data_IF_232898849980
#
_entry.id   IF_232898849980
#
_cell.length_a   1.000
_cell.length_b   1.000
_cell.length_c   1.000
_cell.angle_alpha   90.00
_cell.angle_beta   90.00
_cell.angle_gamma   90.00
#
_symmetry.space_group_name_H-M   'P 1'
#
loop_
_entity.id
_entity.type
_entity.pdbx_description
1 polymer ?
#
# COMPACT_ATOMS: atom_id res chain seq x y z
N UNK A 1 -6.52 13.26 9.13
CA UNK A 1 -6.85 12.41 8.66
C UNK A 1 -5.71 11.63 7.44
N UNK A 2 -5.18 10.58 7.67
CA UNK A 2 -4.00 10.14 6.22
C UNK A 2 -4.70 10.03 5.39
N UNK A 3 -4.06 10.07 3.75
CA UNK A 3 -4.56 9.16 2.48
C UNK A 3 -3.56 8.83 1.99
N UNK A 4 -3.68 7.77 1.01
CA UNK A 4 -2.80 7.19 -0.15
C UNK A 4 -2.29 7.99 -0.66
N UNK A 5 -1.42 8.58 -1.70
CA UNK A 5 -1.55 9.23 -2.91
C UNK A 5 -2.02 8.61 -4.01
N UNK A 6 -3.26 8.58 -4.27
CA UNK A 6 -4.26 8.21 -5.54
C UNK A 6 -3.49 8.65 -6.98
N UNK A 7 -2.68 9.66 -6.90
CA UNK A 7 -2.53 9.72 -8.33
C UNK A 7 -0.83 8.75 -8.40
N UNK A 8 -0.22 8.54 -7.37
CA UNK A 8 1.12 7.15 -7.39
C UNK A 8 0.33 5.91 -7.14
N UNK A 9 -0.48 5.82 -6.93
CA UNK A 9 -1.34 4.79 -6.89
C UNK A 9 -1.78 4.41 -8.32
N UNK A 10 -2.13 4.99 -8.76
CA UNK A 10 -2.77 5.03 -10.50
C UNK A 10 -2.19 4.77 -11.30
N UNK A 11 -0.53 5.29 -11.19
CA UNK A 11 0.76 5.49 -12.06
C UNK A 11 0.80 3.65 -11.76
N UNK A 12 0.88 3.37 -10.53
CA UNK A 12 1.51 1.86 -10.23
C UNK A 12 0.86 1.32 -10.83
N UNK A 13 -1.06 1.24 -10.82
CA UNK A 13 -1.64 0.50 -11.84
C UNK A 13 -1.59 0.15 -12.71
N UNK A 14 -1.15 1.81 -13.87
CA UNK A 14 -1.59 2.17 -14.99
C UNK A 14 -0.50 1.05 -15.38
N UNK A 15 0.81 1.01 -14.74
CA UNK A 15 1.68 0.61 -15.18
C UNK A 15 1.68 -1.18 -15.32
N UNK A 16 0.78 -1.70 -14.34
CA UNK A 16 0.99 -2.89 -13.80
C UNK A 16 -0.33 -3.20 -14.67
N UNK A 17 -1.02 -2.83 -15.29
CA UNK A 17 -2.61 -2.95 -16.13
C UNK A 17 -1.56 -3.25 -17.45
N UNK A 18 -0.37 -2.46 -17.85
CA UNK A 18 0.03 -2.51 -19.26
C UNK A 18 0.81 -3.41 -19.51
N UNK A 19 1.70 -4.26 -18.32
CA UNK A 19 2.06 -5.03 -18.54
C UNK A 19 1.74 -6.96 -18.17
N UNK A 20 0.97 -7.11 -17.19
CA UNK A 20 -0.44 -7.53 -16.69
C UNK A 20 -1.83 -7.20 -16.02
N UNK A 21 -2.43 -7.42 -17.55
CA UNK A 21 -4.09 -6.91 -17.05
C UNK A 21 -4.37 -7.97 -16.74
N UNK A 22 -5.08 -7.00 -15.10
CA UNK A 22 -6.08 -7.82 -14.18
C UNK A 22 -5.20 -8.77 -13.09
N UNK A 23 -3.95 -7.79 -13.20
CA UNK A 23 -3.09 -8.50 -12.08
C UNK A 23 -3.96 -7.21 -10.83
N UNK A 24 -3.00 -7.86 -9.02
CA UNK A 24 -2.73 -7.71 -8.17
C UNK A 24 -1.09 -7.70 -7.77
N UNK A 25 -1.13 -6.28 -7.46
CA UNK A 25 0.10 -5.66 -6.75
C UNK A 25 0.20 -5.71 -5.18
N UNK A 26 1.38 -6.37 -4.82
CA UNK A 26 2.08 -6.62 -3.28
C UNK A 26 3.04 -5.75 -3.39
N UNK A 27 2.95 -4.57 -2.68
CA UNK A 27 4.63 -3.86 -2.75
C UNK A 27 4.74 -4.11 -0.91
N UNK A 28 6.08 -4.22 -1.03
CA UNK A 28 6.90 -4.66 0.14
C UNK A 28 8.23 -4.29 0.90
N UNK A 29 8.43 -3.35 -0.47
CA UNK A 29 9.54 -3.24 -0.59
C UNK A 29 9.34 -1.08 0.66
N UNK A 30 9.88 -0.85 1.99
CA UNK A 30 9.88 0.13 2.64
C UNK A 30 9.79 1.49 1.98
N UNK A 31 10.59 2.00 1.22
CA UNK A 31 10.57 2.86 0.09
C UNK A 31 9.71 3.26 -0.43
N UNK A 32 8.71 2.33 -1.16
CA UNK A 32 7.54 2.22 -2.02
C UNK A 32 6.69 2.32 -1.04
N UNK A 33 6.28 1.68 -0.15
CA UNK A 33 5.32 1.99 0.87
C UNK A 33 5.03 3.70 1.42
N UNK A 34 6.63 3.94 1.44
CA UNK A 34 6.34 5.50 2.12
C UNK A 34 5.95 6.44 0.90
N UNK A 35 6.07 5.86 -0.06
CA UNK A 35 6.01 6.93 -1.45
C UNK A 35 4.84 6.70 -1.69
N UNK A 36 3.26 5.82 -1.34
CA UNK A 36 2.38 5.56 -1.76
C UNK A 36 1.94 5.97 -0.48
N UNK A 37 2.15 6.05 0.89
CA UNK A 37 1.43 6.10 2.27
C UNK A 37 1.65 7.16 2.91
N UNK A 38 2.95 8.08 3.04
CA UNK A 38 3.71 8.37 3.62
C UNK A 38 3.98 7.89 5.09
N UNK A 39 3.91 6.60 4.87
CA UNK A 39 4.00 5.68 6.32
C UNK A 39 5.54 5.09 5.99
N UNK A 40 7.06 5.24 6.38
CA UNK A 40 7.99 4.49 6.83
C UNK A 40 7.98 3.23 8.18
N UNK A 41 7.73 2.19 7.00
CA UNK A 41 7.71 0.71 7.97
C UNK A 41 9.22 0.06 7.83
N UNK A 42 9.99 -0.11 9.41
CA UNK A 42 10.76 -0.71 8.94
C UNK A 42 10.39 -2.43 9.18
N UNK A 43 10.90 -2.96 8.36
CA UNK A 43 10.27 -4.38 7.45
C UNK A 43 11.83 -5.47 8.77
N UNK A 44 12.33 -5.35 9.00
CA UNK A 44 13.61 -5.62 9.64
C UNK A 44 12.97 -7.39 10.71
N UNK A 45 12.28 -7.49 11.09
CA UNK A 45 11.59 -8.46 11.68
C UNK A 45 10.16 -8.89 11.44
N UNK A 46 9.61 -7.62 10.99
CA UNK A 46 8.15 -7.95 10.81
C UNK A 46 7.55 -7.68 9.33
N UNK A 47 6.48 -8.31 8.95
CA UNK A 47 6.07 -7.78 6.74
C UNK A 47 5.00 -6.47 7.46
N UNK A 48 5.48 -5.75 6.13
CA UNK A 48 5.10 -4.83 6.07
C UNK A 48 4.09 -5.11 4.37
N UNK A 49 3.49 -4.67 4.18
CA UNK A 49 3.05 -4.64 2.44
C UNK A 49 1.78 -3.42 1.95
N UNK A 50 1.91 -3.31 0.85
CA UNK A 50 0.73 -2.87 0.69
C UNK A 50 -0.13 -3.29 -0.52
N UNK A 51 -0.98 -4.02 -0.76
CA UNK A 51 -1.91 -4.92 -2.24
C UNK A 51 -2.68 -3.71 -2.72
N UNK A 52 -2.63 -3.69 -4.28
CA UNK A 52 -3.09 -2.71 -5.00
C UNK A 52 -3.65 -3.49 -5.95
N UNK A 53 -4.71 -3.14 -6.41
CA UNK A 53 -5.75 -4.11 -7.49
C UNK A 53 -7.08 -2.77 -7.75
N UNK A 54 -6.88 -2.86 -9.63
CA UNK A 54 -7.42 -1.69 -9.68
C UNK A 54 -9.42 -2.39 -9.50
N UNK A 55 -10.04 -0.96 -9.20
CA UNK A 55 -11.38 -1.49 -8.79
C UNK A 55 -11.55 -1.20 -7.42
N UNK A 56 -10.39 -1.74 -6.65
CA UNK A 56 -10.44 -1.78 -5.22
C UNK A 56 -9.43 -0.56 -4.21
N UNK A 57 -10.11 -0.32 -3.18
CA UNK A 57 -9.21 0.90 -2.46
C UNK A 57 -7.80 -0.48 -1.81
N UNK A 58 -6.82 0.55 -1.97
CA UNK A 58 -5.17 0.07 -1.14
C UNK A 58 -5.49 -0.50 -0.06
N UNK A 59 -4.73 -2.34 0.36
CA UNK A 59 -4.79 -2.45 1.57
C UNK A 59 -3.42 -2.38 2.10
N UNK A 60 -3.24 -1.41 3.56
CA UNK A 60 -2.40 -1.35 3.98
C UNK A 60 -1.91 -2.32 5.11
N UNK A 61 -1.17 -3.56 4.93
CA UNK A 61 -1.21 -4.73 5.80
C UNK A 61 0.43 -4.60 6.94
N UNK A 62 -0.02 -4.09 8.14
CA UNK A 62 0.94 -3.81 9.28
C UNK A 62 0.84 -4.38 10.02
N UNK A 63 1.96 -5.19 10.92
CA UNK A 63 2.03 -5.72 12.25
C UNK A 63 1.23 -5.16 13.47
N UNK A 64 0.74 -5.49 14.10
CA UNK A 64 -0.35 -4.97 15.00
C UNK A 64 0.51 -4.29 16.16
N UNK A 65 1.87 -4.32 16.14
CA UNK A 65 2.85 -3.27 17.04
C UNK A 65 2.98 -2.28 16.18
N UNK A 66 2.39 -1.88 15.14
CA UNK A 66 3.16 -0.79 14.42
C UNK A 66 1.15 0.53 14.82
N UNK A 67 1.06 1.27 15.24
CA UNK A 67 0.04 2.11 15.37
C UNK A 67 -0.24 3.06 14.10
N UNK A 68 -0.79 3.43 12.87
CA UNK A 68 -1.16 4.08 11.79
C UNK A 68 -2.08 4.60 12.11
N UNK A 69 -2.04 5.93 11.71
CA UNK A 69 -3.61 6.95 11.55
C UNK A 69 -4.63 6.29 10.66
N UNK A 70 -5.85 6.54 10.52
CA UNK A 70 -6.73 6.13 9.44
C UNK A 70 -6.61 6.40 8.28
N UNK A 71 -6.75 5.98 7.45
CA UNK A 71 -6.73 6.18 6.26
C UNK A 71 -8.38 6.67 5.31
N UNK A 72 -8.32 7.52 4.53
CA UNK A 72 -9.96 7.87 4.46
C UNK A 72 -9.88 7.56 3.05
N UNK A 73 -9.16 6.76 2.03
CA UNK A 73 -9.19 6.02 0.87
C UNK A 73 -8.14 4.74 0.98
N UNK A 74 -7.96 4.29 1.39
CA UNK A 74 -7.13 2.64 2.24
C UNK A 74 -7.56 2.13 3.31
N UNK A 75 -7.90 0.71 3.03
CA UNK A 75 -8.08 0.24 4.57
C UNK A 75 -6.30 -0.22 5.02
N UNK A 76 -6.33 -0.89 6.07
CA UNK A 76 -5.66 -0.67 7.27
C UNK A 76 -6.03 -2.01 7.92
N UNK A 77 -4.87 -3.03 7.51
CA UNK A 77 -5.50 -4.37 8.16
C UNK A 77 -4.27 -4.87 8.67
N UNK A 78 -4.33 -5.36 10.17
CA UNK A 78 -3.41 -6.02 11.23
C UNK A 78 -3.24 -7.34 11.26
N UNK A 79 -2.05 -7.87 11.66
CA UNK A 79 -1.84 -8.86 11.83
C UNK A 79 -0.67 -9.52 12.77
#
# INVERSE_FOLDING_TARGET
>A
MAHVDDQRVARVLDALEAQHPGAQLLVNDPWSIYYLTGFYADMFERFCGVLLARGSEPVILVNALHQLPEYDNARVAYH
#
